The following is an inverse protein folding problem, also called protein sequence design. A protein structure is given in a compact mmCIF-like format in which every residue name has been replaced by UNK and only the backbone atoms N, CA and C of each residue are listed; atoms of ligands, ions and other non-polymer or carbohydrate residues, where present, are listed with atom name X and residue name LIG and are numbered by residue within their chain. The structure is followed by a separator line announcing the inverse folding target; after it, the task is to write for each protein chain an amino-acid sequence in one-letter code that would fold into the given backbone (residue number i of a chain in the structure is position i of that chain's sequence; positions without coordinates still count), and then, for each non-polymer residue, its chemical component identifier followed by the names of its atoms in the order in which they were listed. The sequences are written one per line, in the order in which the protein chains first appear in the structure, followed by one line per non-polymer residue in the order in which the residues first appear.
data_IF_904653473133
#
_entry.id   IF_904653473133
#
_cell.length_a   1.000
_cell.length_b   1.000
_cell.length_c   1.000
_cell.angle_alpha   90.00
_cell.angle_beta   90.00
_cell.angle_gamma   90.00
#
_symmetry.space_group_name_H-M   'P 1'
#
loop_
_entity.id
_entity.type
_entity.pdbx_description
1 polymer ?
#
# COMPACT_ATOMS: atom_id res chain seq x y z
N UNK A 1 -18.70 18.76 -34.47
CA UNK A 1 -18.08 19.59 -33.52
C UNK A 1 -18.26 18.94 -31.83
N UNK A 2 -19.71 18.26 -31.90
CA UNK A 2 -20.41 17.94 -30.49
C UNK A 2 -18.89 16.69 -29.74
N UNK A 3 -18.91 15.86 -31.33
CA UNK A 3 -18.13 14.63 -30.54
C UNK A 3 -16.29 15.41 -29.80
N UNK A 4 -15.90 16.32 -30.55
CA UNK A 4 -14.69 17.29 -30.15
C UNK A 4 -14.61 17.90 -28.76
N UNK A 5 -15.49 18.36 -28.59
CA UNK A 5 -16.29 18.67 -27.22
C UNK A 5 -16.17 17.77 -26.23
N UNK A 6 -17.61 16.23 -26.58
CA UNK A 6 -17.54 14.83 -25.72
C UNK A 6 -15.88 14.29 -25.05
N UNK A 7 -14.88 14.35 -26.53
CA UNK A 7 -13.38 13.86 -26.08
C UNK A 7 -12.62 14.73 -24.91
N UNK A 8 -12.93 16.21 -25.15
CA UNK A 8 -12.49 16.68 -24.26
C UNK A 8 -12.87 16.79 -23.10
N UNK A 9 -14.11 16.74 -22.83
CA UNK A 9 -14.69 16.68 -21.37
C UNK A 9 -14.17 15.69 -20.69
N UNK A 10 -14.64 14.08 -21.50
CA UNK A 10 -14.17 12.98 -21.13
C UNK A 10 -12.85 12.97 -20.34
N UNK A 11 -11.53 13.40 -20.95
CA UNK A 11 -9.92 13.58 -20.95
C UNK A 11 -9.98 14.65 -19.71
N UNK A 12 -10.36 15.09 -19.82
CA UNK A 12 -10.87 16.70 -18.75
C UNK A 12 -10.93 15.57 -17.36
N UNK A 13 -12.11 15.50 -17.18
CA UNK A 13 -12.13 14.30 -15.90
C UNK A 13 -11.43 13.12 -15.92
N UNK A 14 -10.75 12.24 -17.09
CA UNK A 14 -9.68 11.66 -16.57
C UNK A 14 -9.01 11.82 -16.21
N UNK A 15 -8.00 13.37 -16.42
CA UNK A 15 -6.96 14.21 -16.02
C UNK A 15 -7.68 14.57 -14.42
N UNK A 16 -8.36 14.99 -14.38
CA UNK A 16 -8.62 15.21 -12.84
C UNK A 16 -8.52 14.17 -12.02
N UNK A 17 -9.07 13.37 -12.35
CA UNK A 17 -9.23 11.65 -11.20
C UNK A 17 -7.67 11.37 -11.18
N UNK A 18 -7.04 11.47 -12.48
CA UNK A 18 -5.60 10.73 -12.18
C UNK A 18 -4.72 11.82 -11.41
N UNK A 19 -5.22 13.12 -11.15
CA UNK A 19 -4.98 14.13 -10.23
C UNK A 19 -4.80 14.16 -9.21
N UNK A 20 -6.13 13.64 -8.31
CA UNK A 20 -6.94 13.51 -7.11
C UNK A 20 -6.02 11.86 -7.09
N UNK A 21 -6.21 10.94 -7.65
CA UNK A 21 -5.32 9.75 -6.89
C UNK A 21 -4.16 10.08 -6.94
N UNK A 22 -3.15 10.26 -7.90
CA UNK A 22 -1.59 10.83 -7.30
C UNK A 22 -1.49 11.63 -5.90
N UNK A 23 -2.97 12.20 -5.84
CA UNK A 23 -2.56 13.70 -4.09
C UNK A 23 -2.58 12.42 -3.19
N UNK A 24 -3.92 11.54 -3.11
CA UNK A 24 -4.24 10.84 -2.27
C UNK A 24 -3.25 9.53 -2.25
N UNK A 25 -2.51 8.78 -2.88
CA UNK A 25 -1.49 7.93 -3.63
C UNK A 25 -0.54 8.71 -2.41
N UNK A 26 0.03 9.91 -2.77
CA UNK A 26 1.10 10.59 -2.06
C UNK A 26 1.26 10.58 -0.32
N UNK A 27 -0.47 11.01 -0.35
CA UNK A 27 -0.78 11.30 1.09
C UNK A 27 -0.98 10.07 2.08
N UNK A 28 -1.07 8.77 1.44
CA UNK A 28 -1.07 7.48 1.96
C UNK A 28 0.35 6.81 1.70
N UNK A 29 1.14 6.94 1.36
CA UNK A 29 2.72 7.23 1.42
C UNK A 29 3.45 7.90 2.59
N UNK A 30 3.05 8.73 2.66
CA UNK A 30 3.63 9.65 3.67
C UNK A 30 3.21 9.24 4.90
N UNK A 31 1.61 8.21 5.39
CA UNK A 31 1.76 8.03 6.66
C UNK A 31 1.92 6.74 6.71
N UNK A 32 3.11 5.72 5.47
CA UNK A 32 3.33 4.80 6.18
C UNK A 32 5.10 5.07 6.04
N UNK A 33 4.96 5.36 7.90
CA UNK A 33 6.60 6.20 8.48
C UNK A 33 7.33 4.70 8.22
N UNK A 34 7.08 3.76 8.51
CA UNK A 34 8.15 2.58 9.37
C UNK A 34 7.81 1.40 7.72
N UNK A 35 8.93 1.50 7.12
CA UNK A 35 8.51 0.23 6.21
C UNK A 35 9.84 -0.89 6.48
N UNK A 36 9.83 -2.19 7.28
CA UNK A 36 10.55 -3.26 7.05
C UNK A 36 10.60 -4.23 6.08
N UNK A 37 11.77 -4.46 5.19
CA UNK A 37 12.11 -5.13 4.02
C UNK A 37 12.68 -6.65 5.30
N UNK A 38 12.01 -7.44 5.39
CA UNK A 38 13.14 -9.07 5.90
C UNK A 38 13.51 -10.12 4.71
N UNK A 39 15.16 -9.81 4.64
CA UNK A 39 15.24 -10.90 3.67
C UNK A 39 16.11 -12.06 4.78
N UNK A 40 16.51 -12.72 3.14
CA UNK A 40 17.23 -13.86 3.63
C UNK A 40 16.79 -15.08 2.78
N UNK A 41 17.45 -16.41 3.91
CA UNK A 41 17.69 -17.74 2.60
C UNK A 41 16.56 -18.53 3.14
N UNK A 42 16.31 -18.46 4.63
CA UNK A 42 15.50 -19.21 5.73
C UNK A 42 15.04 -18.22 6.95
N UNK A 43 13.28 -18.69 7.35
CA UNK A 43 13.03 -17.80 8.39
C UNK A 43 12.52 -16.37 8.58
N UNK A 44 12.17 -16.16 6.85
CA UNK A 44 11.79 -14.48 6.59
C UNK A 44 10.37 -14.73 7.67
N UNK A 45 9.45 -15.38 7.23
CA UNK A 45 7.97 -15.54 7.36
C UNK A 45 8.00 -15.69 8.92
N UNK A 46 8.97 -16.42 9.56
CA UNK A 46 8.64 -16.32 10.91
C UNK A 46 8.92 -14.78 11.93
N UNK A 47 10.19 -14.41 11.12
CA UNK A 47 10.61 -13.20 11.44
C UNK A 47 9.73 -12.00 11.29
N UNK A 48 8.92 -12.07 9.91
CA UNK A 48 7.74 -11.37 9.52
C UNK A 48 6.61 -10.91 10.57
N UNK A 49 6.29 -12.21 11.39
CA UNK A 49 5.42 -12.37 11.93
C UNK A 49 6.12 -12.07 13.71
N UNK A 50 7.03 -11.94 14.26
CA UNK A 50 7.74 -11.54 15.04
C UNK A 50 7.80 -10.23 15.16
N UNK A 51 8.38 -9.23 14.43
CA UNK A 51 7.81 -7.99 13.76
C UNK A 51 6.91 -7.07 13.96
N UNK A 52 5.88 -7.91 13.36
CA UNK A 52 4.45 -7.34 13.43
C UNK A 52 4.18 -7.87 14.87
N UNK A 53 4.07 -8.79 15.98
CA UNK A 53 3.60 -8.91 17.00
C UNK A 53 4.64 -7.93 17.83
N UNK A 54 5.58 -7.62 17.59
CA UNK A 54 5.96 -6.74 18.67
C UNK A 54 5.87 -4.89 18.09
N UNK A 55 5.53 -4.83 16.95
CA UNK A 55 5.63 -3.53 16.35
C UNK A 55 3.72 -3.24 16.81
N UNK A 56 2.89 -4.77 16.97
CA UNK A 56 1.49 -4.42 17.25
C UNK A 56 0.94 -4.17 18.64
N UNK A 57 2.24 -4.94 19.78
CA UNK A 57 2.40 -4.73 21.11
C UNK A 57 2.63 -3.28 21.14
N UNK A 58 3.16 -2.89 20.55
CA UNK A 58 4.18 -1.50 21.09
C UNK A 58 2.23 -0.51 20.39
N UNK A 59 1.40 -0.73 20.16
CA UNK A 59 0.45 -0.01 19.81
C UNK A 59 -0.01 0.73 18.40
N UNK A 60 1.08 -0.03 17.62
CA UNK A 60 1.37 0.15 16.01
C UNK A 60 -0.17 -0.40 15.15
N UNK A 61 -0.57 0.32 14.39
CA UNK A 61 -0.98 -0.24 12.98
C UNK A 61 -0.20 -0.64 12.44
N UNK A 62 -0.11 -2.35 12.15
CA UNK A 62 0.86 -2.80 11.16
C UNK A 62 0.35 -3.57 10.19
N UNK A 63 0.65 -3.70 8.60
CA UNK A 63 0.76 -4.36 7.92
C UNK A 63 1.51 -5.61 7.68
N UNK A 64 1.06 -6.85 7.93
CA UNK A 64 2.51 -7.49 7.64
C UNK A 64 2.17 -8.56 6.15
N UNK A 65 2.82 -8.64 5.63
CA UNK A 65 2.83 -9.67 4.50
C UNK A 65 4.31 -10.90 4.27
N UNK A 66 3.69 -12.21 4.16
CA UNK A 66 5.03 -12.79 4.35
C UNK A 66 4.53 -13.60 2.49
N UNK A 67 5.76 -14.33 2.25
CA UNK A 67 5.88 -15.02 0.84
C UNK A 67 6.59 -16.03 0.81
N UNK A 68 6.08 -17.08 2.25
CA UNK A 68 6.69 -18.42 2.11
C UNK A 68 5.98 -19.29 0.70
N UNK A 69 5.82 -20.86 1.44
CA UNK A 69 4.69 -21.79 0.54
C UNK A 69 3.84 -21.21 0.55
N UNK A 70 3.02 -20.42 1.34
CA UNK A 70 1.67 -20.21 1.16
C UNK A 70 1.87 -18.42 1.12
N UNK A 71 1.55 -17.32 0.74
CA UNK A 71 1.46 -16.23 0.93
C UNK A 71 0.17 -15.66 1.80
N UNK A 72 0.90 -14.74 2.80
CA UNK A 72 -0.02 -14.20 3.73
C UNK A 72 -0.15 -13.10 4.21
N UNK A 73 -1.44 -12.90 4.09
CA UNK A 73 -1.69 -11.04 5.12
C UNK A 73 -1.54 -11.25 6.10
N UNK A 74 -1.52 -10.28 6.85
CA UNK A 74 -1.11 -10.23 8.69
C UNK A 74 -1.99 -9.17 8.34
N UNK A 75 -3.05 -8.72 9.25
CA UNK A 75 -3.99 -7.28 9.09
C UNK A 75 -4.05 -6.70 10.39
N UNK A 76 -3.84 -5.74 10.32
CA UNK A 76 -3.42 -4.84 11.53
C UNK A 76 -5.00 -4.51 12.65
N UNK A 77 -6.00 -5.30 12.49
CA UNK A 77 -7.02 -5.80 13.32
C UNK A 77 -6.65 -6.95 14.39
#
# INVERSE_FOLDING_TARGET
MTNWLLALVALSILLLFLVIENILSRKRRKRLKIAVQVNGTRGKSETVRLIHAALKANGFSVLGKTTGTVPLWITPD
#
